data_IF_937022154044
#
_entry.id   IF_937022154044
#
_cell.length_a   1.000
_cell.length_b   1.000
_cell.length_c   1.000
_cell.angle_alpha   90.00
_cell.angle_beta   90.00
_cell.angle_gamma   90.00
#
_symmetry.space_group_name_H-M   'P 1'
#
loop_
_entity.id
_entity.type
_entity.pdbx_description
1 polymer ?
#
# COMPACT_ATOMS: atom_id res chain seq x y z
N UNK A 1 20.79 -7.63 -2.63
CA UNK A 1 19.23 -7.74 -2.47
C UNK A 1 17.88 -7.40 -2.76
N UNK A 2 17.97 -8.02 -4.08
CA UNK A 2 16.66 -7.70 -5.01
C UNK A 2 15.50 -8.11 -4.83
N UNK A 3 15.27 -9.16 -3.75
CA UNK A 3 13.70 -10.46 -4.20
C UNK A 3 12.89 -9.82 -3.17
N UNK A 4 12.40 -8.39 -2.94
CA UNK A 4 11.78 -7.78 -1.62
C UNK A 4 10.73 -6.83 -2.78
N UNK A 5 10.60 -7.55 -4.08
CA UNK A 5 8.93 -7.09 -4.87
C UNK A 5 8.17 -6.89 -4.17
N UNK A 6 7.02 -6.03 -4.66
CA UNK A 6 5.76 -5.88 -3.78
C UNK A 6 5.00 -6.53 -4.33
N UNK A 7 5.10 -7.40 -4.97
CA UNK A 7 4.28 -8.72 -6.02
C UNK A 7 4.73 -10.17 -4.68
N UNK A 8 5.78 -9.95 -4.17
CA UNK A 8 6.11 -10.84 -3.19
C UNK A 8 5.51 -10.37 -1.93
N UNK A 9 5.14 -9.66 -1.11
CA UNK A 9 4.12 -9.49 0.18
C UNK A 9 2.96 -10.42 -0.18
N UNK A 10 2.50 -9.61 -1.62
CA UNK A 10 1.09 -10.58 -1.92
C UNK A 10 1.23 -12.05 -2.17
N UNK A 11 2.43 -12.62 -2.75
CA UNK A 11 3.13 -14.22 -2.70
C UNK A 11 3.06 -14.69 -1.35
N UNK A 12 3.83 -13.90 -0.40
CA UNK A 12 3.99 -14.41 0.41
C UNK A 12 3.01 -14.82 1.59
N UNK A 13 2.18 -13.08 1.19
CA UNK A 13 1.04 -14.03 2.45
C UNK A 13 0.06 -14.81 1.68
N UNK A 14 -0.22 -14.95 0.69
CA UNK A 14 -1.35 -16.36 -0.16
C UNK A 14 -0.45 -16.89 0.47
N UNK A 15 0.99 -18.01 0.10
CA UNK A 15 1.84 -18.71 1.03
C UNK A 15 1.60 -19.18 2.32
N UNK A 16 1.31 -18.21 3.40
CA UNK A 16 1.23 -18.02 4.67
C UNK A 16 0.15 -18.37 4.86
N UNK A 17 -1.18 -18.23 3.73
CA UNK A 17 -2.64 -18.48 3.89
C UNK A 17 -2.81 -20.07 3.82
N UNK A 18 -2.17 -20.06 2.71
CA UNK A 18 -2.48 -22.05 2.30
C UNK A 18 -2.00 -22.85 3.54
N UNK A 19 -0.75 -22.45 4.04
CA UNK A 19 -0.16 -23.19 4.92
C UNK A 19 -0.85 -23.48 6.23
N UNK A 20 -1.54 -22.16 6.68
CA UNK A 20 -2.97 -22.15 7.61
C UNK A 20 -3.64 -22.51 7.71
N UNK A 21 -4.70 -22.50 6.19
CA UNK A 21 -5.93 -22.93 5.80
C UNK A 21 -5.53 -24.82 5.41
N UNK A 22 -3.95 -25.03 5.36
CA UNK A 22 -3.60 -26.41 5.03
C UNK A 22 -3.37 -26.96 6.64
N UNK A 23 -3.31 -26.22 7.48
CA UNK A 23 -3.16 -26.69 8.82
C UNK A 23 -4.49 -26.76 9.68
N UNK A 24 -5.36 -25.98 9.20
CA UNK A 24 -6.93 -26.64 9.54
C UNK A 24 -7.38 -27.58 9.31
N UNK A 25 -7.16 -27.61 8.26
CA UNK A 25 -7.87 -29.07 7.24
C UNK A 25 -7.17 -29.75 7.73
N UNK A 26 -5.90 -30.23 8.45
CA UNK A 26 -5.23 -31.08 9.15
C UNK A 26 -5.26 -31.97 10.48
N UNK A 27 -6.16 -30.84 11.13
CA UNK A 27 -6.15 -30.66 13.13
C UNK A 27 -8.07 -30.68 12.99
N UNK A 28 -8.37 -31.07 12.04
CA UNK A 28 -9.75 -31.60 12.35
C UNK A 28 -10.80 -29.63 12.09
N UNK A 29 -10.45 -29.25 11.62
CA UNK A 29 -11.41 -28.84 10.45
C UNK A 29 -12.72 -27.99 10.82
N UNK A 30 -12.24 -26.99 12.17
CA UNK A 30 -13.17 -26.52 13.14
C UNK A 30 -13.96 -25.14 12.07
N UNK A 31 -14.95 -24.47 12.03
CA UNK A 31 -15.34 -23.42 12.02
C UNK A 31 -14.72 -22.30 12.38
N UNK A 32 -14.60 -22.20 13.36
CA UNK A 32 -14.18 -20.96 14.04
C UNK A 32 -12.58 -20.91 13.42
N UNK A 33 -11.64 -21.69 13.35
CA UNK A 33 -10.71 -21.20 12.29
C UNK A 33 -10.62 -20.48 10.97
N UNK A 34 -11.50 -21.17 10.13
CA UNK A 34 -11.94 -20.48 9.36
C UNK A 34 -12.55 -19.24 9.19
N UNK A 35 -13.39 -18.97 10.64
CA UNK A 35 -13.92 -17.88 10.85
C UNK A 35 -12.45 -16.33 11.33
N UNK A 36 -11.60 -17.49 11.95
CA UNK A 36 -10.47 -16.31 12.52
C UNK A 36 -9.38 -16.16 11.03
N UNK A 37 -9.20 -17.10 10.49
CA UNK A 37 -8.54 -17.10 9.03
C UNK A 37 -9.16 -15.97 7.72
N UNK A 38 -10.57 -16.35 7.81
CA UNK A 38 -11.26 -14.96 7.05
C UNK A 38 -11.14 -13.49 7.72
N UNK A 39 -11.17 -13.28 8.59
CA UNK A 39 -10.75 -12.11 9.32
C UNK A 39 -9.51 -11.57 8.82
N UNK A 40 -8.68 -12.30 9.37
CA UNK A 40 -7.33 -12.04 9.15
C UNK A 40 -7.23 -11.80 8.05
N UNK A 41 -7.64 -12.68 6.63
CA UNK A 41 -7.67 -12.20 5.33
C UNK A 41 -8.01 -11.17 4.63
N UNK A 42 -9.17 -10.65 5.55
CA UNK A 42 -9.78 -9.28 4.89
C UNK A 42 -9.08 -8.10 5.80
N UNK A 43 -8.31 -7.96 6.70
CA UNK A 43 -7.51 -7.25 7.29
C UNK A 43 -6.49 -6.84 6.75
N UNK A 44 -5.95 -8.05 6.08
CA UNK A 44 -4.65 -8.35 5.53
C UNK A 44 -4.16 -7.48 4.09
N UNK A 45 -5.96 -7.52 3.37
CA UNK A 45 -6.06 -7.23 2.00
C UNK A 45 -6.48 -6.05 2.57
N UNK A 46 -7.77 -5.57 3.59
CA UNK A 46 -7.99 -3.71 3.82
C UNK A 46 -6.47 -3.28 4.00
N UNK A 47 -5.76 -3.47 5.11
CA UNK A 47 -4.32 -2.33 5.06
C UNK A 47 -3.37 -2.55 4.19
N UNK A 48 -3.62 -3.85 3.19
CA UNK A 48 -2.28 -3.48 1.37
C UNK A 48 -3.26 -2.50 1.10
N UNK A 49 -4.21 -2.41 1.03
CA UNK A 49 -5.63 -1.74 -0.10
C UNK A 49 -5.43 -0.17 0.43
N UNK A 50 -5.43 0.06 1.75
CA UNK A 50 -5.12 1.44 2.46
C UNK A 50 -4.02 2.05 2.04
N UNK A 51 -2.63 1.21 2.58
CA UNK A 51 -1.48 1.77 2.76
C UNK A 51 -0.34 1.89 1.54
N UNK A 52 -0.99 0.90 0.41
CA UNK A 52 -0.38 0.99 -0.85
C UNK A 52 0.07 2.20 -1.28
N UNK A 53 1.27 2.89 -1.85
CA UNK A 53 1.15 4.09 -2.53
C UNK A 53 1.06 3.66 -3.79
N UNK A 54 -0.05 4.74 -4.08
CA UNK A 54 -0.62 5.16 -4.99
C UNK A 54 -0.29 6.61 -5.95
N UNK A 55 0.17 6.38 -7.34
CA UNK A 55 0.32 7.59 -7.98
C UNK A 55 -1.30 8.24 -8.67
N UNK A 56 -1.05 9.57 -8.16
CA UNK A 56 -1.85 10.44 -8.81
C UNK A 56 -1.04 11.96 -8.57
N UNK A 57 -1.51 12.03 -10.19
CA UNK A 57 -1.27 13.32 -10.78
C UNK A 57 -1.97 13.98 -10.34
N UNK A 58 -1.74 15.02 -9.55
CA UNK A 58 -2.26 16.41 -9.38
C UNK A 58 -1.79 17.54 -10.04
N UNK A 59 -3.17 18.11 -11.05
CA UNK A 59 -2.17 19.63 -11.35
C UNK A 59 -2.07 20.81 -10.47
N UNK A 60 -0.66 21.77 -10.85
CA UNK A 60 -0.85 22.79 -10.46
C UNK A 60 -2.02 23.45 -10.17
N UNK A 61 -2.36 24.09 -9.06
CA UNK A 61 -3.51 24.78 -9.04
C UNK A 61 -2.97 26.58 -8.33
N UNK A 62 -3.22 27.70 -9.65
CA UNK A 62 -2.86 29.01 -9.01
C UNK A 62 -3.37 29.39 -7.25
N UNK A 63 -2.13 29.98 -6.88
CA UNK A 63 -2.24 30.19 -5.32
C UNK A 63 -2.00 28.73 -4.24
N UNK A 64 -1.92 28.00 -4.60
CA UNK A 64 -1.49 26.80 -3.75
C UNK A 64 0.20 26.26 -4.45
N UNK A 65 0.96 25.93 -3.27
CA UNK A 65 1.80 25.03 -2.86
C UNK A 65 2.12 23.66 -3.69
N UNK A 66 2.94 23.19 -4.12
CA UNK A 66 3.07 22.38 -4.95
C UNK A 66 3.66 20.97 -3.86
N UNK A 67 3.63 20.01 -3.17
CA UNK A 67 4.70 18.96 -2.67
C UNK A 67 4.65 18.07 -4.08
N UNK A 68 5.69 17.51 -4.16
CA UNK A 68 5.77 16.46 -5.06
C UNK A 68 6.39 15.25 -4.31
N UNK A 69 5.86 14.48 -4.53
CA UNK A 69 5.91 13.27 -4.28
C UNK A 69 6.54 12.25 -4.81
N UNK A 70 7.72 12.00 -4.75
CA UNK A 70 7.88 11.19 -5.93
C UNK A 70 8.20 9.65 -4.89
N UNK A 71 7.54 8.69 -5.52
CA UNK A 71 7.44 7.05 -4.65
C UNK A 71 7.76 6.16 -5.66
N UNK A 72 7.70 5.15 -5.17
CA UNK A 72 7.79 3.73 -5.49
C UNK A 72 6.58 2.91 -4.91
N UNK A 73 5.87 2.57 -5.88
CA UNK A 73 4.94 1.18 -5.10
C UNK A 73 5.79 0.36 -4.44
N UNK A 74 7.16 -0.03 -4.67
CA UNK A 74 8.04 -1.03 -3.89
C UNK A 74 9.26 -0.67 -2.94
N UNK A 75 8.45 0.52 -2.24
CA UNK A 75 9.52 1.69 -1.77
C UNK A 75 8.65 1.20 -0.02
N UNK A 76 9.12 0.55 0.46
CA UNK A 76 8.76 0.24 1.95
C UNK A 76 8.55 1.72 2.66
N UNK A 77 10.01 2.34 2.60
CA UNK A 77 9.31 3.84 3.55
C UNK A 77 8.81 5.14 2.86
N UNK A 78 7.99 4.45 1.64
CA UNK A 78 6.81 5.07 1.47
C UNK A 78 5.39 4.87 1.39
N UNK A 79 5.47 3.38 1.78
CA UNK A 79 4.07 3.32 2.48
C UNK A 79 4.17 3.64 4.44
N UNK A 80 5.34 3.66 4.90
CA UNK A 80 5.54 4.21 5.84
C UNK A 80 5.41 6.11 6.25
N UNK A 81 5.72 6.55 5.43
CA UNK A 81 5.80 8.05 4.85
C UNK A 81 4.08 8.37 4.72
N UNK A 82 3.37 7.42 4.07
CA UNK A 82 1.96 7.55 3.27
C UNK A 82 0.92 8.09 4.34
N UNK A 83 0.77 7.99 5.50
CA UNK A 83 0.20 8.49 6.26
C UNK A 83 0.43 9.87 6.96
N UNK A 84 1.48 10.52 6.91
CA UNK A 84 1.87 11.65 7.04
C UNK A 84 1.51 12.68 5.99
N UNK A 85 2.02 12.14 5.12
CA UNK A 85 1.74 13.05 3.85
C UNK A 85 0.22 13.31 3.30
N UNK A 86 -0.84 11.70 3.31
CA UNK A 86 -2.08 12.12 3.71
C UNK A 86 -2.91 13.01 4.62
N UNK A 87 -2.45 13.17 5.32
CA UNK A 87 -2.69 14.01 6.97
C UNK A 87 -2.54 15.55 6.33
N UNK A 88 -0.86 15.78 6.14
CA UNK A 88 -0.78 17.11 5.30
C UNK A 88 -1.39 17.68 4.25
N UNK A 89 -2.02 16.40 3.07
CA UNK A 89 -2.55 16.77 2.15
C UNK A 89 -4.22 17.42 2.78
N UNK A 90 -4.63 16.76 3.33
CA UNK A 90 -5.93 16.95 4.42
C UNK A 90 -5.97 18.49 5.06
N UNK A 91 -4.73 18.30 6.27
CA UNK A 91 -5.01 20.06 6.48
C UNK A 91 -4.54 20.82 5.76
N UNK A 92 -3.98 20.54 4.98
CA UNK A 92 -3.66 21.93 4.05
C UNK A 92 -4.67 21.64 2.75
N UNK A 93 -5.07 21.08 2.20
CA UNK A 93 -6.28 21.06 0.90
C UNK A 93 -6.19 22.17 0.55
N UNK A 94 -6.48 23.60 0.89
CA UNK A 94 -7.04 24.68 0.21
C UNK A 94 -5.38 25.41 -0.08
N UNK A 95 -4.32 24.54 0.57
CA UNK A 95 -3.36 25.84 0.50
C UNK A 95 -2.17 24.73 -0.13
N UNK A 96 -2.20 23.74 -0.54
CA UNK A 96 -1.52 22.35 -0.79
C UNK A 96 -2.00 21.80 -1.90
N UNK A 97 -1.09 21.85 -3.03
CA UNK A 97 -1.43 20.24 -4.07
C UNK A 97 -0.70 19.48 -3.74
N UNK A 98 -0.96 18.01 -3.65
CA UNK A 98 0.61 16.95 -3.14
C UNK A 98 -0.21 16.24 -4.92
N UNK A 99 1.07 16.36 -5.30
CA UNK A 99 1.29 15.78 -6.57
C UNK A 99 2.42 14.15 -6.37
N UNK A 100 1.67 12.96 -6.53
CA UNK A 100 2.66 11.79 -6.17
C UNK A 100 2.91 11.20 -7.81
N UNK A 101 3.87 11.31 -7.88
CA UNK A 101 4.85 10.63 -9.04
C UNK A 101 5.35 9.60 -8.66
N UNK A 102 4.95 8.35 -9.65
CA UNK A 102 5.77 7.03 -9.29
C UNK A 102 7.39 7.25 -10.95
N UNK A 103 8.04 6.52 -9.64
CA UNK A 103 9.74 6.63 -10.25
C UNK A 103 9.70 5.95 -11.77
N UNK A 104 8.94 5.09 -11.94
CA UNK A 104 8.89 4.26 -13.19
C UNK A 104 7.83 4.59 -14.13
N UNK A 105 7.07 6.00 -14.06
CA UNK A 105 6.45 6.61 -15.03
C UNK A 105 7.02 7.20 -15.95
N UNK A 106 6.40 7.56 -17.58
CA UNK A 106 7.36 8.56 -17.92
C UNK A 106 7.49 9.74 -17.05
N UNK A 107 6.76 10.89 -16.88
CA UNK A 107 7.31 11.59 -15.91
C UNK A 107 8.08 11.46 -14.92
N UNK A 108 7.90 10.44 -13.91
CA UNK A 108 8.98 10.06 -12.91
C UNK A 108 10.73 9.79 -13.51
N UNK A 109 10.62 9.35 -14.69
CA UNK A 109 11.95 8.86 -15.23
C UNK A 109 12.47 10.25 -15.95
N UNK A 110 11.95 11.77 -15.57
CA UNK A 110 12.19 12.71 -16.60
C UNK A 110 12.53 13.67 -15.14
N UNK A 111 11.78 13.23 -13.97
CA UNK A 111 12.54 14.38 -12.78
C UNK A 111 13.84 13.72 -11.92
#
# INVERSE_FOLDING_TARGET
>A
MRFFNHHSVLIVGALIFLGVASAILRRGNRPRDWLILAVTLAVYFGAWFALRPVARLAPPEPGKALLLEVQSPYCFACVAAKPAVDRLEAEWRDRLVVRRVDIRSPEGRQL
#
